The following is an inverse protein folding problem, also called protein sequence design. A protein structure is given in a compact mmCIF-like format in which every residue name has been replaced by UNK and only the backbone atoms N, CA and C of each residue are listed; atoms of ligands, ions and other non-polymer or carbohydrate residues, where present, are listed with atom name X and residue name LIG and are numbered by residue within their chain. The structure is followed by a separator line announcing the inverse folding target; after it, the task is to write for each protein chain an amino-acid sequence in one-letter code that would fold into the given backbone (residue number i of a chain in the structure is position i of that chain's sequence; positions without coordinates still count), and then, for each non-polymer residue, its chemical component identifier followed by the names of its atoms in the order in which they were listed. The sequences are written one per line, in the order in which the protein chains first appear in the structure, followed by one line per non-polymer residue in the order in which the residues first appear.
data_IF_666888506379
#
_entry.id   IF_666888506379
#
_cell.length_a   1.000
_cell.length_b   1.000
_cell.length_c   1.000
_cell.angle_alpha   90.00
_cell.angle_beta   90.00
_cell.angle_gamma   90.00
#
_symmetry.space_group_name_H-M   'P 1'
#
loop_
_entity.id
_entity.type
_entity.pdbx_description
1 polymer ?
#
# COMPACT_ATOMS: atom_id res chain seq x y z
N UNK A 1 -12.64 15.61 -3.31
CA UNK A 1 -11.47 15.17 -2.79
C UNK A 1 -12.41 13.50 -2.75
N UNK A 2 -11.74 12.67 -3.54
CA UNK A 2 -12.02 11.75 -3.17
C UNK A 2 -11.55 10.20 -1.92
N UNK A 3 -12.40 10.34 -0.71
CA UNK A 3 -12.25 9.28 0.19
C UNK A 3 -11.77 8.34 -0.36
N UNK A 4 -10.46 7.52 0.28
CA UNK A 4 -10.14 6.28 -0.14
C UNK A 4 -11.37 5.12 0.41
N UNK A 5 -12.01 3.95 -0.05
CA UNK A 5 -13.13 2.99 0.29
C UNK A 5 -12.21 1.87 1.39
N UNK A 6 -12.27 1.98 2.33
CA UNK A 6 -11.53 1.43 3.33
C UNK A 6 -12.62 -0.13 4.06
N UNK A 7 -11.85 -1.44 4.15
CA UNK A 7 -12.44 -2.72 4.19
C UNK A 7 -13.07 -2.60 5.73
N UNK A 8 -14.34 -2.51 5.94
CA UNK A 8 -14.76 -2.90 7.26
C UNK A 8 -14.22 -3.95 8.02
N UNK A 9 -14.39 -5.00 7.40
CA UNK A 9 -13.92 -6.30 8.10
C UNK A 9 -12.78 -6.54 8.47
N UNK A 10 -11.59 -6.26 7.76
CA UNK A 10 -10.34 -5.76 7.97
C UNK A 10 -10.05 -4.78 9.32
N UNK A 11 -10.51 -4.11 9.45
CA UNK A 11 -10.78 -2.89 10.47
C UNK A 11 -10.92 -3.54 11.53
N UNK A 12 -12.17 -4.15 11.61
CA UNK A 12 -12.52 -4.87 12.88
C UNK A 12 -12.00 -6.04 13.16
N UNK A 13 -11.01 -6.98 12.21
CA UNK A 13 -10.78 -7.61 12.53
C UNK A 13 -8.71 -7.27 13.27
N UNK A 14 -8.22 -6.05 12.38
CA UNK A 14 -7.12 -5.97 12.89
C UNK A 14 -6.79 -4.53 13.79
N UNK A 15 -8.06 -3.67 13.87
CA UNK A 15 -7.63 -2.28 14.88
C UNK A 15 -7.00 -1.40 13.53
N UNK A 16 -7.55 -0.10 14.60
CA UNK A 16 -6.45 1.17 13.60
C UNK A 16 -5.06 1.00 13.51
N UNK A 17 -4.48 0.61 14.17
CA UNK A 17 -2.82 0.52 14.55
C UNK A 17 -2.35 -0.78 13.11
N UNK A 18 -2.50 -1.71 13.50
CA UNK A 18 -2.44 -2.76 12.03
C UNK A 18 -3.03 -2.47 10.77
N UNK A 19 -4.19 -1.98 10.49
CA UNK A 19 -4.78 -1.27 9.77
C UNK A 19 -4.11 -0.27 8.99
N UNK A 20 -3.68 0.44 9.58
CA UNK A 20 -2.97 1.79 9.25
C UNK A 20 -1.51 1.48 8.55
N UNK A 21 -0.78 0.24 9.42
CA UNK A 21 0.39 -0.52 8.79
C UNK A 21 0.39 -1.31 7.55
N UNK A 22 -0.45 -2.01 7.70
CA UNK A 22 -1.54 -2.99 6.20
C UNK A 22 -2.82 -2.29 5.73
N UNK A 23 -2.96 -1.50 5.04
CA UNK A 23 -4.14 -0.98 4.78
C UNK A 23 -4.96 -2.49 3.54
N UNK A 24 -6.03 -2.78 3.96
CA UNK A 24 -6.59 -2.83 2.93
C UNK A 24 -7.68 -2.44 2.32
N UNK A 25 -7.71 -2.07 0.28
CA UNK A 25 -8.40 -1.32 -0.06
C UNK A 25 -8.73 -2.41 -1.27
N UNK A 26 -9.55 -1.50 -2.40
CA UNK A 26 -9.69 -2.18 -3.54
C UNK A 26 -8.72 -1.26 -4.33
N UNK A 27 -7.72 -1.20 -4.35
CA UNK A 27 -7.06 -0.38 -5.11
C UNK A 27 -5.98 -1.59 -6.33
N UNK A 28 -5.13 -1.14 -7.27
CA UNK A 28 -4.68 -2.45 -8.19
C UNK A 28 -3.39 -2.59 -7.61
N UNK A 29 -2.70 -2.07 -6.51
CA UNK A 29 -1.84 -2.51 -5.54
C UNK A 29 -2.01 -3.15 -4.25
N UNK A 30 -0.99 -4.25 -3.69
CA UNK A 30 -1.58 -4.91 -2.04
C UNK A 30 -0.04 -4.49 -1.46
N UNK A 31 -0.27 -3.52 -0.28
CA UNK A 31 0.61 -3.25 0.51
C UNK A 31 1.22 -4.60 0.80
N UNK A 32 2.45 -4.49 0.95
CA UNK A 32 3.44 -5.84 1.70
C UNK A 32 3.28 -5.23 3.34
N UNK A 33 3.70 -5.83 4.39
CA UNK A 33 4.39 -5.84 5.53
C UNK A 33 5.63 -5.36 5.80
N UNK A 34 5.73 -4.35 6.52
CA UNK A 34 6.81 -3.42 6.72
C UNK A 34 6.88 -2.86 7.94
N UNK A 35 8.20 -2.49 8.11
CA UNK A 35 8.81 -2.32 9.30
C UNK A 35 8.67 -0.09 9.66
N UNK A 36 7.47 -0.28 10.60
CA UNK A 36 7.58 1.54 11.16
C UNK A 36 9.24 2.39 10.68
N UNK A 37 9.05 3.36 10.13
CA UNK A 37 10.53 3.88 9.74
C UNK A 37 11.12 3.37 7.78
N UNK A 38 11.03 2.36 7.79
CA UNK A 38 11.43 2.07 6.49
C UNK A 38 10.75 2.24 5.14
N UNK A 39 11.08 1.98 3.99
CA UNK A 39 10.13 2.36 2.62
C UNK A 39 8.75 1.12 3.11
N UNK A 40 7.70 1.50 1.62
CA UNK A 40 6.92 0.74 1.69
C UNK A 40 6.90 -0.21 0.36
N UNK A 41 6.95 -1.40 0.48
CA UNK A 41 6.99 -1.98 -0.88
C UNK A 41 5.09 -2.50 -1.27
N UNK A 42 4.19 -2.03 -2.91
CA UNK A 42 3.64 -2.24 -2.99
C UNK A 42 3.60 -3.65 -4.25
N UNK A 43 2.83 -4.78 -4.32
CA UNK A 43 2.69 -5.34 -4.85
C UNK A 43 1.48 -5.28 -6.14
N UNK A 44 1.53 -5.66 -7.01
CA UNK A 44 0.72 -6.14 -8.31
C UNK A 44 -0.76 -6.91 -7.30
N UNK A 45 -1.86 -6.24 -7.46
CA UNK A 45 -3.29 -6.95 -7.44
C UNK A 45 -3.84 -7.77 -8.58
N UNK A 46 -3.19 -8.78 -8.55
CA UNK A 46 -3.68 -9.96 -10.09
C UNK A 46 -5.19 -9.80 -10.23
N UNK A 47 -6.71 -9.55 -9.19
CA UNK A 47 -7.45 -9.56 -9.23
C UNK A 47 -8.03 -8.72 -9.28
N UNK A 48 -8.01 -7.30 -9.21
CA UNK A 48 -8.11 -6.14 -9.73
C UNK A 48 -9.02 -5.77 -10.88
N UNK A 49 -9.97 -5.07 -10.69
CA UNK A 49 -11.22 -5.55 -11.42
C UNK A 49 -10.86 -5.10 -13.09
N UNK A 50 -9.91 -4.21 -13.42
CA UNK A 50 -8.91 -4.18 -14.73
C UNK A 50 -8.26 -4.68 -15.06
N UNK A 51 -8.62 -5.59 -16.16
CA UNK A 51 -7.21 -7.07 -16.43
C UNK A 51 -5.98 -6.13 -17.21
N UNK A 52 -6.03 -4.87 -17.89
CA UNK A 52 -5.04 -4.10 -18.45
C UNK A 52 -4.37 -3.18 -17.22
N UNK A 53 -4.40 -3.12 -16.01
CA UNK A 53 -4.18 -2.80 -15.07
C UNK A 53 -3.61 -3.60 -13.77
N UNK A 54 -2.76 -3.30 -12.83
CA UNK A 54 -1.75 -2.69 -13.10
C UNK A 54 -0.18 -2.71 -14.04
N UNK A 55 0.43 -1.87 -14.89
CA UNK A 55 0.99 -2.57 -15.89
C UNK A 55 2.65 -2.56 -15.28
N UNK A 56 2.89 -2.42 -13.70
CA UNK A 56 3.93 -2.43 -13.19
C UNK A 56 3.69 -3.61 -11.76
N UNK A 57 4.72 -4.66 -12.04
CA UNK A 57 4.65 -6.14 -10.92
C UNK A 57 4.61 -5.27 -9.75
N UNK A 58 5.81 -4.16 -9.24
CA UNK A 58 6.17 -4.01 -7.75
C UNK A 58 6.34 -2.42 -8.17
N UNK A 59 6.15 -1.70 -7.15
CA UNK A 59 6.84 -0.52 -6.56
C UNK A 59 7.08 -0.57 -4.86
N UNK A 60 8.70 0.08 -5.12
CA UNK A 60 9.19 -0.02 -4.13
C UNK A 60 8.93 1.85 -3.68
N UNK A 61 9.07 2.27 -3.06
CA UNK A 61 8.75 3.55 -2.01
C UNK A 61 9.81 3.48 -1.22
N UNK A 62 11.11 4.15 -1.53
CA UNK A 62 11.98 4.15 -0.36
C UNK A 62 12.30 5.42 0.06
N UNK A 63 12.13 6.23 1.50
CA UNK A 63 12.45 7.72 1.70
C UNK A 63 13.80 7.68 1.41
N UNK A 64 14.23 8.78 0.92
CA UNK A 64 15.67 9.07 0.76
C UNK A 64 15.53 10.13 1.73
N UNK A 65 16.07 10.48 2.88
CA UNK A 65 16.57 11.56 4.01
C UNK A 65 17.96 12.38 3.83
N UNK A 66 18.54 11.84 2.96
CA UNK A 66 20.16 12.24 2.46
C UNK A 66 19.43 13.34 1.23
N UNK A 67 19.54 14.57 1.75
CA UNK A 67 19.97 15.87 0.92
C UNK A 67 21.60 16.20 0.63
N UNK A 68 22.22 15.12 -0.11
CA UNK A 68 23.66 14.89 -0.18
C UNK A 68 23.56 16.73 -1.14
N UNK A 69 24.19 17.51 -0.65
CA UNK A 69 24.88 18.48 -1.24
C UNK A 69 26.02 18.27 -2.56
N UNK A 70 25.42 18.04 -3.51
CA UNK A 70 26.31 18.76 -4.69
C UNK A 70 27.56 19.48 -4.34
#
# INVERSE_FOLDING_TARGET
RAMTIVCKGAIEAMGDSQYGLTPVGTGPFKVLPRELGQGVVLEKFSDYYDPDRPKLDKVIIKPIIDAEPL
#
